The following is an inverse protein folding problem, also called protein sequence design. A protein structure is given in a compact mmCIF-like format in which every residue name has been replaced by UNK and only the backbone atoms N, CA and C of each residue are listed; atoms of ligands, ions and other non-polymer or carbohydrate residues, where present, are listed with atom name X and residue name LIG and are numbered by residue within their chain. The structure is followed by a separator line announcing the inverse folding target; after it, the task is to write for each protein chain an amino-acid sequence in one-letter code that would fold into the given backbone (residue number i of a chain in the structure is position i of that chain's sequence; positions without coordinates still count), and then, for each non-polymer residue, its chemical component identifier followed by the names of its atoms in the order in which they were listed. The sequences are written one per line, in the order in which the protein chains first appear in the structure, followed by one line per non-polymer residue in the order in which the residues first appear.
data_IF_109520104813
#
_entry.id   IF_109520104813
#
_cell.length_a   1.000
_cell.length_b   1.000
_cell.length_c   1.000
_cell.angle_alpha   90.00
_cell.angle_beta   90.00
_cell.angle_gamma   90.00
#
_symmetry.space_group_name_H-M   'P 1'
#
loop_
_entity.id
_entity.type
_entity.pdbx_description
1 polymer ?
#
# COMPACT_ATOMS: atom_id res chain seq x y z
N UNK A 1 -11.96 -23.65 -3.31
CA UNK A 1 -12.00 -21.93 -3.84
C UNK A 1 -11.40 -21.13 -4.50
N UNK A 2 -11.43 -20.95 -5.12
CA UNK A 2 -10.43 -19.59 -5.66
C UNK A 2 -10.20 -18.22 -4.81
N UNK A 3 -9.20 -18.01 -4.35
CA UNK A 3 -9.65 -16.47 -3.34
C UNK A 3 -9.98 -15.52 -4.53
N UNK A 4 -9.86 -15.25 -5.58
CA UNK A 4 -10.42 -14.46 -6.50
C UNK A 4 -12.13 -14.22 -6.65
N UNK A 5 -12.71 -15.31 -6.05
CA UNK A 5 -14.07 -15.04 -5.97
C UNK A 5 -14.30 -14.34 -4.64
N UNK A 6 -13.89 -13.98 -3.42
CA UNK A 6 -13.98 -12.94 -2.79
C UNK A 6 -13.59 -11.68 -2.89
N UNK A 7 -12.81 -11.37 -3.96
CA UNK A 7 -12.89 -10.10 -3.98
C UNK A 7 -13.86 -9.56 -5.12
N UNK A 8 -14.24 -8.29 -4.57
CA UNK A 8 -15.31 -7.61 -5.66
C UNK A 8 -14.97 -6.59 -6.14
N UNK A 9 -14.61 -6.63 -7.70
CA UNK A 9 -13.93 -5.64 -8.15
C UNK A 9 -14.75 -4.47 -8.52
N UNK A 10 -15.66 -3.97 -7.79
CA UNK A 10 -16.56 -3.30 -8.60
C UNK A 10 -16.20 -2.24 -8.20
N UNK A 11 -15.50 -1.60 -7.23
CA UNK A 11 -14.80 -0.58 -7.35
C UNK A 11 -13.16 -0.51 -6.74
N UNK A 12 -12.64 -0.82 -8.31
CA UNK A 12 -10.68 -1.36 -7.93
C UNK A 12 -10.15 -0.62 -7.35
N UNK A 13 -10.93 1.03 -7.22
CA UNK A 13 -9.89 1.96 -6.69
C UNK A 13 -10.33 2.37 -5.00
N UNK A 14 -11.27 1.89 -4.67
CA UNK A 14 -11.82 1.52 -3.45
C UNK A 14 -10.89 0.44 -2.93
N UNK A 15 -11.33 -0.68 -3.42
CA UNK A 15 -9.94 -1.72 -2.99
C UNK A 15 -8.55 -1.24 -2.41
N UNK A 16 -8.33 -0.88 -3.44
CA UNK A 16 -6.72 -0.20 -3.60
C UNK A 16 -6.53 0.58 -2.49
N UNK A 17 -7.27 1.65 -2.11
CA UNK A 17 -7.60 2.44 -1.08
C UNK A 17 -7.64 1.36 0.80
N UNK A 18 -8.50 0.60 0.41
CA UNK A 18 -8.75 0.00 1.22
C UNK A 18 -7.37 -1.31 1.81
N UNK A 19 -6.74 -1.40 0.80
CA UNK A 19 -5.65 -2.27 0.74
C UNK A 19 -4.37 -1.46 1.68
N UNK A 20 -4.32 0.06 1.57
CA UNK A 20 -3.63 0.54 1.85
C UNK A 20 -3.70 0.85 3.33
N UNK A 21 -5.10 0.57 3.49
CA UNK A 21 -5.37 0.71 5.44
C UNK A 21 -4.74 -0.27 5.90
N UNK A 22 -5.15 -1.47 5.59
CA UNK A 22 -4.24 -2.76 5.44
C UNK A 22 -3.34 -2.97 5.76
N UNK A 23 -2.12 -2.03 5.03
CA UNK A 23 -1.06 -1.92 5.36
C UNK A 23 -0.67 -1.13 6.26
N UNK A 24 -1.25 -0.27 6.56
CA UNK A 24 -0.97 0.33 8.07
C UNK A 24 -1.18 -0.43 9.21
N UNK A 25 -2.23 -1.45 9.28
CA UNK A 25 -2.23 -2.33 10.07
C UNK A 25 -1.41 -3.79 10.15
N UNK A 26 -0.36 -4.06 9.04
CA UNK A 26 0.49 -4.77 9.14
C UNK A 26 1.78 -4.16 9.47
N UNK A 27 2.27 -3.07 9.26
CA UNK A 27 3.36 -2.55 9.82
C UNK A 27 3.54 -2.25 11.29
N UNK A 28 2.10 -2.17 12.35
CA UNK A 28 1.82 -1.74 13.30
C UNK A 28 2.16 -3.10 13.75
N UNK A 29 1.46 -4.52 13.49
CA UNK A 29 1.82 -5.76 13.91
C UNK A 29 3.27 -6.14 14.57
N UNK A 30 3.38 -6.52 15.41
CA UNK A 30 4.51 -7.40 16.17
C UNK A 30 4.45 -8.76 15.72
N UNK A 31 4.75 -8.63 14.30
CA UNK A 31 5.21 -10.22 13.56
C UNK A 31 6.89 -9.66 13.33
N UNK A 32 7.49 -11.17 12.62
CA UNK A 32 8.87 -10.56 12.47
C UNK A 32 9.16 -9.92 10.92
N UNK A 33 9.98 -9.38 10.99
CA UNK A 33 10.02 -8.43 9.22
C UNK A 33 10.39 -9.09 8.15
N UNK A 34 10.39 -10.54 8.13
CA UNK A 34 10.44 -11.37 6.93
C UNK A 34 8.99 -11.63 6.57
N UNK A 35 7.82 -11.82 7.84
CA UNK A 35 6.68 -12.00 7.93
C UNK A 35 5.90 -10.52 7.28
N UNK A 36 6.47 -9.30 7.68
CA UNK A 36 5.70 -8.24 7.60
C UNK A 36 6.09 -7.76 6.19
N UNK A 37 6.91 -8.13 5.54
CA UNK A 37 7.83 -8.11 4.13
C UNK A 37 6.96 -9.12 2.89
N UNK A 38 6.80 -9.92 3.54
CA UNK A 38 6.22 -10.65 2.73
C UNK A 38 4.11 -10.51 2.43
N UNK A 39 3.79 -10.26 3.78
CA UNK A 39 1.93 -9.39 3.28
C UNK A 39 2.10 -8.08 3.19
N UNK A 40 3.36 -7.13 3.17
CA UNK A 40 3.28 -5.99 1.98
C UNK A 40 3.65 -6.20 0.41
N UNK A 41 4.55 -7.83 0.33
CA UNK A 41 4.15 -7.84 -1.23
C UNK A 41 3.23 -8.18 -1.78
N UNK A 42 2.28 -8.89 -1.06
CA UNK A 42 1.11 -9.40 -0.94
C UNK A 42 -0.26 -8.32 -1.63
N UNK A 43 0.12 -7.19 -0.50
CA UNK A 43 -0.53 -6.11 -0.73
C UNK A 43 -0.51 -5.78 -1.62
N UNK A 44 1.14 -4.98 -1.82
CA UNK A 44 1.41 -4.84 -3.50
C UNK A 44 0.87 -5.29 -4.56
N UNK A 45 0.95 -6.66 -4.59
CA UNK A 45 0.35 -6.77 -5.90
C UNK A 45 -1.39 -6.99 -5.70
N UNK A 46 -2.04 -7.14 -5.03
CA UNK A 46 -3.27 -6.65 -4.54
C UNK A 46 -3.52 -5.54 -5.29
N UNK A 47 -2.81 -3.97 -4.55
CA UNK A 47 -3.19 -2.83 -4.91
C UNK A 47 -2.76 -2.67 -6.53
N UNK A 48 -1.78 -3.53 -7.16
CA UNK A 48 -1.44 -3.12 -8.97
C UNK A 48 -2.15 -4.21 -9.57
N UNK A 49 -3.11 -5.01 -9.56
CA UNK A 49 -3.89 -5.88 -9.63
C UNK A 49 -5.18 -5.17 -9.72
N UNK A 50 -5.41 -4.26 -8.74
CA UNK A 50 -6.94 -3.38 -8.27
C UNK A 50 -6.64 -2.52 -9.56
N UNK A 51 -5.46 -1.76 -9.77
CA UNK A 51 -5.28 -0.38 -10.53
C UNK A 51 -5.44 -0.87 -11.70
N UNK A 52 -5.05 -2.00 -12.55
CA UNK A 52 -5.53 -2.15 -13.82
C UNK A 52 -6.88 -2.46 -14.21
N UNK A 53 -7.84 -2.25 -13.29
CA UNK A 53 -9.36 -2.37 -13.62
C UNK A 53 -9.80 -1.18 -14.24
N UNK A 54 -10.67 -0.34 -14.89
CA UNK A 54 -11.56 0.78 -14.73
C UNK A 54 -11.81 1.08 -13.44
N UNK A 55 -11.40 2.45 -13.38
CA UNK A 55 -11.92 3.18 -12.13
C UNK A 55 -12.48 4.61 -12.40
N UNK A 56 -12.82 4.70 -11.35
CA UNK A 56 -13.00 6.39 -11.37
C UNK A 56 -12.98 7.10 -9.89
N UNK A 57 -11.32 7.74 -10.32
CA UNK A 57 -10.61 8.67 -9.33
C UNK A 57 -11.72 9.74 -8.26
N UNK A 58 -12.37 10.46 -9.00
CA UNK A 58 -12.93 11.61 -8.79
C UNK A 58 -14.12 11.17 -7.43
N UNK A 59 -14.68 10.03 -7.78
CA UNK A 59 -15.18 9.68 -6.37
C UNK A 59 -15.41 9.35 -5.19
N UNK A 60 -13.66 9.38 -4.68
CA UNK A 60 -13.18 8.78 -3.51
C UNK A 60 -12.50 9.80 -2.77
N UNK A 61 -12.93 9.60 -1.55
CA UNK A 61 -12.32 10.19 -0.31
C UNK A 61 -11.10 9.43 0.27
N UNK A 62 -10.31 10.38 0.65
CA UNK A 62 -8.95 9.80 1.12
C UNK A 62 -8.76 9.92 2.77
N UNK A 63 -8.70 8.61 3.15
CA UNK A 63 -8.92 8.79 4.68
C UNK A 63 -7.32 8.93 5.22
N UNK A 64 -6.77 9.71 6.68
CA UNK A 64 -6.22 10.16 6.68
C UNK A 64 -5.85 9.65 8.06
N UNK A 65 -4.61 8.36 8.90
CA UNK A 65 -5.32 8.69 10.29
C UNK A 65 -4.70 10.09 10.81
N UNK A 66 -5.08 10.36 11.63
CA UNK A 66 -4.77 11.14 13.29
C UNK A 66 -3.49 11.08 13.51
N UNK A 67 -2.98 11.48 14.08
CA UNK A 67 -1.65 12.10 14.59
C UNK A 67 -0.60 12.15 13.48
N UNK A 68 1.14 11.81 14.62
CA UNK A 68 2.41 12.40 14.03
C UNK A 68 2.61 11.44 12.79
N UNK A 69 2.97 12.07 11.51
CA UNK A 69 3.17 11.36 10.63
C UNK A 69 4.77 10.50 10.54
N UNK A 70 4.95 9.41 9.92
CA UNK A 70 6.52 9.07 10.26
C UNK A 70 6.35 9.04 8.90
N UNK A 71 7.86 8.88 8.00
CA UNK A 71 8.30 8.48 6.95
C UNK A 71 7.27 7.60 5.82
N UNK A 72 7.21 6.46 6.65
CA UNK A 72 6.09 5.56 6.29
C UNK A 72 4.92 5.91 5.92
N UNK A 73 3.82 6.52 6.50
CA UNK A 73 2.93 6.96 6.69
C UNK A 73 2.53 8.01 5.69
N UNK A 74 3.70 8.96 5.45
CA UNK A 74 4.10 10.37 4.42
C UNK A 74 4.16 9.50 3.16
N UNK A 75 4.48 8.35 2.83
CA UNK A 75 4.35 7.16 1.70
C UNK A 75 3.48 7.04 1.22
N UNK A 76 2.42 6.30 2.56
CA UNK A 76 1.20 5.92 1.69
C UNK A 76 0.03 6.78 1.65
N UNK A 77 0.38 7.68 1.92
CA UNK A 77 -0.86 9.26 1.68
C UNK A 77 -0.27 9.76 0.23
N UNK A 78 1.49 9.36 -0.20
CA UNK A 78 1.80 9.82 -1.64
C UNK A 78 0.89 8.55 -2.42
N UNK A 79 1.05 7.44 -1.86
CA UNK A 79 0.66 6.42 -2.71
C UNK A 79 -1.41 6.73 -3.10
N UNK A 80 -2.30 7.33 -2.29
CA UNK A 80 -3.39 7.44 -1.92
C UNK A 80 -3.32 8.91 -2.89
N UNK A 81 -2.35 9.85 -2.89
CA UNK A 81 -2.68 10.69 -3.69
C UNK A 81 -2.93 10.17 -5.36
N UNK A 82 -1.64 9.46 -5.29
CA UNK A 82 -0.99 8.98 -7.03
C UNK A 82 -2.52 8.36 -7.24
N UNK A 83 -2.80 7.43 -6.48
CA UNK A 83 -4.07 6.40 -6.86
C UNK A 83 -5.23 7.29 -7.57
N UNK A 84 -5.47 8.01 -7.23
CA UNK A 84 -6.84 9.64 -7.06
C UNK A 84 -6.57 10.32 -7.71
N UNK A 85 -5.20 10.60 -8.24
CA UNK A 85 -5.07 11.95 -9.35
C UNK A 85 -5.59 11.49 -10.50
N UNK A 86 -6.35 12.30 -11.40
CA UNK A 86 -6.95 12.23 -12.75
C UNK A 86 -5.82 12.67 -13.79
N UNK A 87 -4.99 13.62 -13.07
CA UNK A 87 -3.80 14.30 -14.02
C UNK A 87 -3.18 13.20 -14.68
N UNK A 88 -2.68 12.22 -13.75
CA UNK A 88 -1.62 11.52 -14.16
C UNK A 88 -2.09 10.08 -14.42
N UNK A 89 -1.71 9.66 -15.88
CA UNK A 89 -1.74 8.30 -16.51
C UNK A 89 -1.92 7.23 -15.53
N UNK A 90 -2.67 6.27 -15.74
CA UNK A 90 -2.90 4.87 -14.98
C UNK A 90 -1.66 4.16 -14.76
N UNK A 91 -0.63 4.08 -15.95
CA UNK A 91 0.52 3.52 -16.02
C UNK A 91 1.52 4.15 -14.95
N UNK A 92 1.41 5.31 -14.83
CA UNK A 92 2.53 6.17 -14.33
C UNK A 92 2.16 5.92 -12.74
N UNK A 93 0.84 5.87 -12.56
CA UNK A 93 0.11 5.77 -10.76
C UNK A 93 0.55 4.57 -10.43
N UNK A 94 0.53 3.39 -11.20
CA UNK A 94 1.02 2.02 -10.78
C UNK A 94 2.46 1.96 -10.22
N UNK A 95 3.18 2.54 -10.91
CA UNK A 95 4.34 2.75 -11.18
C UNK A 95 5.20 3.79 -9.70
N UNK A 96 4.70 4.92 -9.23
CA UNK A 96 5.00 4.95 -7.97
C UNK A 96 4.43 4.82 -7.02
N UNK A 97 3.07 4.23 -7.24
CA UNK A 97 2.75 2.97 -6.30
C UNK A 97 3.72 1.91 -6.17
N UNK A 98 4.09 1.21 -6.94
CA UNK A 98 4.99 -0.26 -7.11
C UNK A 98 6.80 0.81 -6.20
N UNK A 99 7.11 1.57 -6.68
CA UNK A 99 8.08 2.59 -6.19
C UNK A 99 8.26 2.92 -4.68
N UNK A 100 6.79 3.39 -4.36
CA UNK A 100 6.59 3.92 -3.03
C UNK A 100 6.58 2.34 -1.77
N UNK A 101 6.09 1.00 -2.57
CA UNK A 101 6.11 0.00 -1.64
C UNK A 101 6.99 -0.82 -1.27
N UNK A 102 7.92 -0.53 -2.89
CA UNK A 102 8.73 -1.17 -2.17
C UNK A 102 10.40 -0.18 -1.72
N UNK A 103 10.19 0.77 -1.50
CA UNK A 103 10.55 2.23 -0.20
C UNK A 103 10.37 1.28 0.82
N UNK A 104 9.10 1.35 1.33
CA UNK A 104 8.36 0.81 2.54
C UNK A 104 8.91 -0.70 2.73
N UNK A 105 9.33 -1.46 2.20
CA UNK A 105 9.72 -2.31 2.48
C UNK A 105 11.38 -2.43 2.79
N UNK A 106 11.85 -1.89 1.74
CA UNK A 106 13.34 -1.61 2.22
C UNK A 106 13.66 -0.78 3.90
N UNK A 107 12.64 0.29 4.10
CA UNK A 107 12.86 0.70 5.07
C UNK A 107 12.34 -0.07 6.46
N UNK A 108 11.62 -1.54 6.39
CA UNK A 108 11.08 -2.34 7.27
C UNK A 108 12.37 -2.66 7.38
N UNK A 109 13.08 -3.72 6.75
CA UNK A 109 14.26 -4.55 6.20
C UNK A 109 15.48 -3.67 7.54
N UNK A 110 15.73 -2.22 6.93
CA UNK A 110 16.17 -1.16 7.62
C UNK A 110 16.16 -1.48 8.72
N UNK A 111 14.96 -1.47 9.72
CA UNK A 111 14.91 -1.38 10.40
C UNK A 111 15.53 -2.59 11.77
N UNK A 112 15.37 -4.06 11.38
CA UNK A 112 15.26 -4.91 11.66
C UNK A 112 16.82 -5.47 11.66
N UNK A 113 18.00 -4.98 10.75
CA UNK A 113 18.85 -4.80 10.43
C UNK A 113 19.79 -4.01 12.07
N UNK A 114 18.93 -2.94 11.93
CA UNK A 114 19.46 -2.11 13.10
C UNK A 114 19.15 -2.50 14.31
N UNK A 115 17.94 -3.41 14.60
CA UNK A 115 17.58 -4.35 15.62
C UNK A 115 18.83 -4.98 16.00
N UNK A 116 19.27 -6.11 14.73
CA UNK A 116 19.83 -7.02 15.04
C UNK A 116 21.68 -6.38 15.85
N UNK A 117 21.94 -5.44 15.23
CA UNK A 117 23.38 -4.71 15.57
C UNK A 117 23.11 -4.15 17.16
N UNK A 118 21.94 -3.40 17.04
CA UNK A 118 21.76 -3.00 19.01
C UNK A 118 21.75 -4.42 19.77
N UNK A 119 21.15 -5.35 19.48
CA UNK A 119 21.68 -6.69 20.22
C UNK A 119 22.94 -7.23 20.17
#
# INVERSE_FOLDING_TARGET
MSLKSTYNYRDPLQFALDRLQYLRIVLKKDIDTEAKIKQISIIQHEIVEAMKQPFRPDKHELRYPTGEIDQIEARIRLMERCIVNNDLPIGDRRGRVIDLLTRIKYEVRKELENKDKEA
#
